data_IF_253629109983
#
_entry.id   IF_253629109983
#
_cell.length_a   1.000
_cell.length_b   1.000
_cell.length_c   1.000
_cell.angle_alpha   90.00
_cell.angle_beta   90.00
_cell.angle_gamma   90.00
#
_symmetry.space_group_name_H-M   'P 1'
#
loop_
_entity.id
_entity.type
_entity.pdbx_description
1 polymer ?
#
# COMPACT_ATOMS: atom_id res chain seq x y z
N UNK A 1 -7.40 8.21 21.83
CA UNK A 1 -6.97 7.08 20.63
C UNK A 1 -6.05 7.88 19.66
N UNK A 2 -6.55 8.96 18.82
CA UNK A 2 -5.99 9.33 17.62
C UNK A 2 -4.74 9.76 18.37
N UNK A 3 -4.93 10.87 19.45
CA UNK A 3 -4.04 11.57 20.11
C UNK A 3 -2.94 10.51 20.88
N UNK A 4 -3.44 9.30 21.45
CA UNK A 4 -2.49 8.27 22.22
C UNK A 4 -1.37 7.82 21.30
N UNK A 5 -1.92 7.48 19.87
CA UNK A 5 -1.28 7.07 19.22
C UNK A 5 -0.01 8.02 18.26
N UNK A 6 -0.75 9.02 17.97
CA UNK A 6 0.50 9.88 17.34
C UNK A 6 1.65 10.24 18.87
N UNK A 7 1.14 10.42 19.44
CA UNK A 7 2.19 10.82 20.61
C UNK A 7 2.97 9.49 20.89
N UNK A 8 2.33 8.06 20.46
CA UNK A 8 3.41 6.85 20.99
C UNK A 8 4.56 6.85 19.60
N UNK A 9 3.51 6.99 18.67
CA UNK A 9 4.61 7.11 17.10
C UNK A 9 5.76 8.28 17.24
N UNK A 10 5.43 9.66 18.03
CA UNK A 10 6.66 10.62 18.12
C UNK A 10 7.80 9.80 18.95
N UNK A 11 7.25 9.04 20.21
CA UNK A 11 7.92 9.03 21.63
C UNK A 11 8.76 8.06 21.08
N UNK A 12 8.11 6.70 20.65
CA UNK A 12 8.48 5.38 20.47
C UNK A 12 9.82 5.60 19.41
N UNK A 13 9.63 6.08 18.33
CA UNK A 13 10.03 6.30 16.78
C UNK A 13 11.78 6.92 16.81
N UNK A 14 10.95 8.14 17.82
CA UNK A 14 12.09 9.36 18.08
C UNK A 14 13.53 8.47 19.23
N UNK A 15 13.38 7.72 19.89
CA UNK A 15 13.88 7.23 20.91
C UNK A 15 14.53 5.68 20.59
N UNK A 16 13.70 5.39 19.53
CA UNK A 16 14.61 3.69 19.20
C UNK A 16 13.88 3.53 17.69
N UNK A 17 14.63 4.80 16.86
CA UNK A 17 14.59 4.02 16.08
C UNK A 17 15.52 3.19 14.91
N UNK A 18 15.95 2.83 16.41
CA UNK A 18 16.75 1.75 15.45
C UNK A 18 16.29 0.31 15.33
N UNK A 19 15.19 0.23 16.41
CA UNK A 19 14.55 -1.03 16.23
C UNK A 19 14.13 -1.24 14.95
N UNK A 20 13.59 0.00 14.81
CA UNK A 20 12.91 -0.57 13.10
C UNK A 20 13.82 -0.77 11.77
N UNK A 21 15.17 0.02 12.23
CA UNK A 21 15.93 -0.49 11.14
C UNK A 21 16.25 -2.14 11.27
N UNK A 22 16.69 -2.59 12.53
CA UNK A 22 16.87 -3.81 12.89
C UNK A 22 16.23 -5.13 12.17
N UNK A 23 14.97 -4.38 12.43
CA UNK A 23 13.86 -5.27 11.32
C UNK A 23 13.43 -5.26 10.35
N UNK A 24 13.39 -4.11 9.95
CA UNK A 24 13.49 -3.91 7.71
C UNK A 24 14.94 -4.90 8.01
N UNK A 25 16.00 -5.07 8.28
CA UNK A 25 17.59 -5.58 7.78
C UNK A 25 17.26 -7.32 8.38
N UNK A 26 16.07 -7.72 9.05
CA UNK A 26 15.63 -9.29 9.37
C UNK A 26 16.67 -9.67 10.72
N UNK A 27 17.18 -8.64 11.54
CA UNK A 27 17.54 -8.78 12.61
C UNK A 27 16.87 -8.66 13.71
N UNK A 28 16.06 -8.41 13.97
CA UNK A 28 14.88 -8.23 14.39
C UNK A 28 13.61 -8.85 14.06
N UNK A 29 12.97 -9.58 14.85
CA UNK A 29 11.53 -9.85 14.13
C UNK A 29 10.75 -8.89 14.71
N UNK A 30 9.23 -9.02 14.01
CA UNK A 30 8.16 -8.34 13.74
C UNK A 30 7.39 -7.99 15.38
N UNK A 31 7.98 -9.20 15.96
CA UNK A 31 6.94 -9.78 16.69
C UNK A 31 8.07 -9.30 18.40
N UNK A 32 8.84 -9.30 18.15
CA UNK A 32 10.19 -8.99 18.93
C UNK A 32 10.05 -7.41 18.99
N UNK A 33 9.91 -6.64 18.13
CA UNK A 33 9.59 -5.37 17.78
C UNK A 33 8.02 -4.70 18.46
N UNK A 34 7.56 -5.43 18.48
CA UNK A 34 6.03 -5.44 18.63
C UNK A 34 6.16 -5.55 20.97
N UNK A 35 6.99 -6.46 20.62
CA UNK A 35 6.96 -6.29 22.50
C UNK A 35 7.48 -5.66 22.91
N UNK A 36 8.53 -4.75 22.54
CA UNK A 36 9.49 -4.20 22.70
C UNK A 36 8.29 -2.63 22.60
N UNK A 37 7.85 -2.10 21.99
CA UNK A 37 6.30 -0.94 21.73
C UNK A 37 5.36 -1.46 23.00
N UNK A 38 4.82 -2.79 23.36
CA UNK A 38 3.89 -3.15 24.39
C UNK A 38 4.66 -2.79 26.00
N UNK A 39 6.06 -3.06 25.81
CA UNK A 39 6.35 -2.53 27.01
C UNK A 39 6.58 -1.08 27.32
N UNK A 40 6.67 -0.20 26.15
CA UNK A 40 7.26 1.40 26.07
C UNK A 40 5.86 1.42 26.71
N UNK A 41 4.32 1.47 26.16
CA UNK A 41 3.47 1.67 26.56
C UNK A 41 2.71 1.34 27.58
N UNK A 42 3.52 0.10 28.41
CA UNK A 42 2.91 -0.28 29.67
C UNK A 42 3.45 0.49 30.61
N UNK A 43 4.78 1.38 30.55
CA UNK A 43 5.75 1.88 31.14
C UNK A 43 5.35 3.51 31.24
N UNK A 44 4.59 3.63 30.05
CA UNK A 44 4.82 5.16 30.29
C UNK A 44 3.27 5.64 29.32
N UNK A 45 2.20 4.62 29.26
CA UNK A 45 0.97 4.78 29.26
C UNK A 45 0.17 4.19 30.57
N UNK A 46 -1.18 5.40 31.13
CA UNK A 46 -1.53 4.55 32.15
C UNK A 46 -3.16 4.07 31.84
N UNK A 47 -3.17 3.29 30.52
CA UNK A 47 -4.06 2.95 29.75
C UNK A 47 -5.04 1.21 30.37
N UNK A 48 -6.06 0.84 30.42
CA UNK A 48 -6.64 -0.52 30.64
C UNK A 48 -5.57 -1.14 30.08
N UNK A 49 -5.60 -2.51 29.97
CA UNK A 49 -4.93 -2.94 29.27
C UNK A 49 -5.49 -3.39 28.19
N UNK A 50 -6.83 -3.89 27.64
CA UNK A 50 -7.76 -3.91 26.71
C UNK A 50 -7.39 -2.60 25.71
N UNK A 51 -7.42 -1.55 25.83
CA UNK A 51 -6.86 -0.16 25.27
C UNK A 51 -5.13 -0.29 25.25
N UNK A 52 -4.62 -0.58 25.69
CA UNK A 52 -3.37 -1.37 25.31
C UNK A 52 -3.08 -2.17 24.36
N UNK A 53 -3.81 -2.99 24.20
CA UNK A 53 -3.35 -3.64 23.14
C UNK A 53 -4.70 -3.20 21.67
N UNK A 54 -5.31 -2.19 22.08
CA UNK A 54 -6.01 -1.63 20.93
C UNK A 54 -5.03 -0.57 20.02
N UNK A 55 -4.21 0.50 20.99
CA UNK A 55 -3.25 0.62 20.67
C UNK A 55 -2.07 0.38 20.00
N UNK A 56 -1.59 -0.95 20.88
CA UNK A 56 -0.37 -1.50 20.23
C UNK A 56 -1.10 -2.13 18.49
N UNK A 57 -2.17 -2.56 18.39
CA UNK A 57 -2.60 -2.93 16.80
C UNK A 57 -2.48 -1.50 16.21
N UNK A 58 -3.27 -0.41 16.55
CA UNK A 58 -3.16 0.52 15.79
C UNK A 58 -1.80 1.29 15.54
N UNK A 59 -0.67 1.09 16.23
CA UNK A 59 0.76 1.27 16.13
C UNK A 59 0.67 0.49 15.09
N UNK A 60 0.82 -0.96 15.19
CA UNK A 60 1.34 -2.00 14.58
C UNK A 60 0.80 -1.69 12.94
N UNK A 61 -0.51 -1.51 13.07
CA UNK A 61 -1.06 -1.19 11.40
C UNK A 61 -0.29 0.19 10.82
N UNK A 62 0.05 1.29 11.74
CA UNK A 62 0.58 2.51 11.13
C UNK A 62 1.82 2.20 10.93
N UNK A 63 2.84 1.51 11.39
CA UNK A 63 4.33 1.01 11.28
C UNK A 63 4.71 -0.20 10.54
N UNK A 64 3.60 -1.41 9.91
CA UNK A 64 3.95 -1.65 9.09
C UNK A 64 2.26 -2.11 7.93
N UNK A 65 1.51 -1.47 8.20
CA UNK A 65 0.57 -1.19 7.41
C UNK A 65 0.53 -0.33 6.42
N UNK A 66 -0.48 0.36 5.73
CA UNK A 66 -0.72 1.50 4.86
C UNK A 66 -1.68 2.10 6.05
N UNK A 67 -1.87 2.58 6.91
CA UNK A 67 -2.52 3.44 7.85
C UNK A 67 -4.26 3.61 7.42
N UNK A 68 -4.46 4.60 6.50
CA UNK A 68 -6.38 4.26 6.44
C UNK A 68 -6.39 4.04 4.98
N UNK A 69 -5.53 3.03 4.17
CA UNK A 69 -5.16 3.05 3.04
C UNK A 69 -5.49 1.59 3.57
N UNK A 70 -5.02 0.84 4.35
CA UNK A 70 -5.17 -0.57 4.56
C UNK A 70 -6.20 -1.08 4.08
N UNK A 71 -7.60 -0.73 4.58
CA UNK A 71 -8.68 -1.97 3.85
C UNK A 71 -8.71 -1.52 2.43
N UNK A 72 -8.07 -0.65 2.06
CA UNK A 72 -8.57 -0.32 0.83
C UNK A 72 -7.49 -1.55 -0.38
N UNK A 73 -5.93 -1.68 0.43
CA UNK A 73 -4.81 -2.52 0.03
C UNK A 73 -5.38 -3.87 0.27
N UNK A 74 -6.07 -4.13 1.46
CA UNK A 74 -6.60 -5.70 1.50
C UNK A 74 -7.39 -6.15 0.61
N UNK A 75 -8.73 -5.30 0.36
CA UNK A 75 -9.73 -5.61 -0.75
C UNK A 75 -8.88 -5.90 -2.00
N UNK A 76 -9.45 -7.63 -2.43
CA UNK A 76 -9.33 -7.48 -3.61
C UNK A 76 -9.70 -7.65 -4.87
N UNK A 77 -11.22 -6.81 -4.75
CA UNK A 77 -11.66 -6.11 -5.98
C UNK A 77 -11.28 -5.01 -6.35
N UNK A 78 -9.81 -4.03 -5.92
CA UNK A 78 -9.62 -2.99 -5.93
C UNK A 78 -8.32 -3.28 -6.74
N UNK A 79 -8.03 -2.91 -7.71
CA UNK A 79 -7.21 -2.83 -8.53
C UNK A 79 -5.99 -1.43 -8.83
N UNK A 80 -6.44 -0.18 -8.30
CA UNK A 80 -6.31 1.20 -8.12
C UNK A 80 -6.56 1.81 -7.23
N UNK A 81 -5.76 2.87 -6.25
CA UNK A 81 -5.75 3.54 -5.31
C UNK A 81 -4.93 4.64 -5.57
N UNK A 82 -6.08 6.13 -5.85
CA UNK A 82 -4.97 7.61 -6.05
C UNK A 82 -5.65 7.86 -4.81
N UNK A 83 -5.00 8.97 -4.40
CA UNK A 83 -4.58 9.43 -3.47
C UNK A 83 -4.66 10.80 -4.57
N UNK A 84 -5.31 12.49 -4.56
CA UNK A 84 -5.41 13.17 -5.05
C UNK A 84 -5.29 14.16 -4.11
N UNK A 85 -5.58 14.26 -2.64
CA UNK A 85 -5.85 15.19 -1.53
C UNK A 85 -6.12 14.54 -0.71
N UNK A 86 -5.80 14.96 0.69
CA UNK A 86 -6.25 13.81 2.13
C UNK A 86 -7.62 13.73 2.23
N UNK A 87 -8.91 14.31 2.24
CA UNK A 87 -10.21 14.61 1.56
C UNK A 87 -10.48 13.32 0.36
N UNK A 88 -9.63 13.60 -0.83
CA UNK A 88 -9.99 13.18 -1.77
C UNK A 88 -9.59 11.67 -2.40
N UNK A 89 -9.60 10.27 -1.84
CA UNK A 89 -8.95 9.38 -2.09
C UNK A 89 -10.09 8.85 -3.38
N UNK A 90 -9.52 8.31 -4.83
CA UNK A 90 -10.61 7.32 -5.51
C UNK A 90 -10.04 6.13 -5.91
N UNK A 91 -10.83 5.02 -5.79
CA UNK A 91 -10.22 3.53 -6.15
C UNK A 91 -10.89 3.66 -7.71
N UNK A 92 -10.27 2.55 -8.65
CA UNK A 92 -10.80 1.64 -9.53
C UNK A 92 -10.79 0.05 -8.83
N UNK A 93 -12.63 -0.18 -8.55
CA UNK A 93 -13.09 -1.58 -8.53
C UNK A 93 -13.55 -1.97 -9.33
N UNK A 94 -13.47 -3.25 -9.80
CA UNK A 94 -13.95 -3.94 -11.06
C UNK A 94 -13.62 -3.39 -12.01
N UNK A 95 -12.98 -2.72 -12.90
CA UNK A 95 -12.97 -1.76 -13.50
C UNK A 95 -13.49 -0.76 -13.69
N UNK A 96 -14.26 -0.13 -12.59
CA UNK A 96 -15.12 1.03 -12.50
C UNK A 96 -14.31 2.19 -11.76
N UNK A 97 -14.43 3.59 -11.50
CA UNK A 97 -13.88 4.52 -11.19
C UNK A 97 -14.76 4.72 -10.13
N UNK A 98 -14.68 5.23 -8.67
CA UNK A 98 -15.53 5.29 -7.73
C UNK A 98 -14.83 6.02 -6.48
N UNK A 99 -15.11 7.14 -5.98
CA UNK A 99 -14.57 7.25 -4.36
C UNK A 99 -14.76 6.89 -3.77
N UNK A 100 -13.58 6.53 -2.58
CA UNK A 100 -13.15 5.34 -1.69
C UNK A 100 -14.58 5.35 -0.46
N UNK A 101 -14.77 6.37 -0.27
CA UNK A 101 -15.29 6.50 1.12
C UNK A 101 -14.47 6.74 2.25
N UNK A 102 -13.40 7.12 1.72
CA UNK A 102 -12.37 7.16 3.40
C UNK A 102 -11.57 8.62 2.89
N UNK A 103 -11.00 8.84 3.96
CA UNK A 103 -10.13 10.29 3.76
C UNK A 103 -8.85 10.26 5.13
N UNK A 104 -8.18 10.95 4.80
CA UNK A 104 -7.22 11.76 5.72
C UNK A 104 -7.65 12.54 6.59
N UNK A 105 -7.32 12.21 8.04
CA UNK A 105 -8.31 13.62 9.07
C UNK A 105 -8.11 14.64 8.21
N UNK A 106 -6.11 15.09 7.85
CA UNK A 106 -5.61 16.32 7.35
C UNK A 106 -4.52 16.55 6.83
N UNK A 107 -4.51 16.94 6.05
CA UNK A 107 -2.85 17.02 5.45
C UNK A 107 -2.14 16.80 5.67
N UNK A 108 -1.81 17.41 7.31
CA UNK A 108 -0.69 16.93 7.89
C UNK A 108 -0.34 15.29 8.23
N UNK A 109 -1.47 14.32 8.36
CA UNK A 109 -1.75 12.99 8.74
C UNK A 109 -0.85 12.40 7.40
N UNK A 110 -1.69 13.21 6.27
CA UNK A 110 -1.45 13.26 4.60
C UNK A 110 0.04 12.69 4.17
N UNK A 111 0.53 14.28 4.65
CA UNK A 111 2.43 14.46 4.14
C UNK A 111 2.97 13.27 5.10
N UNK A 112 2.30 13.20 6.56
CA UNK A 112 3.22 11.98 7.28
C UNK A 112 3.25 10.62 6.46
N UNK A 113 2.12 10.24 6.62
CA UNK A 113 2.03 8.76 5.23
C UNK A 113 3.02 9.08 4.21
N UNK A 114 3.03 10.11 3.40
CA UNK A 114 3.86 10.31 2.50
C UNK A 114 5.05 10.32 2.45
N UNK A 115 5.63 10.50 3.91
CA UNK A 115 7.21 11.02 4.27
C UNK A 115 7.59 9.13 4.94
N UNK A 116 6.12 8.78 5.54
CA UNK A 116 6.47 7.17 6.03
C UNK A 116 6.78 6.08 4.95
N UNK A 117 6.21 6.26 4.08
CA UNK A 117 6.10 5.04 3.09
C UNK A 117 6.78 5.43 2.17
N UNK A 118 7.89 6.38 2.01
CA UNK A 118 9.19 6.74 0.97
C UNK A 118 10.21 5.94 1.62
N UNK A 119 10.25 5.96 3.72
CA UNK A 119 11.20 5.97 4.35
C UNK A 119 11.23 4.47 4.39
N UNK A 120 10.13 3.53 4.49
CA UNK A 120 10.10 2.52 4.51
C UNK A 120 10.79 1.63 3.45
N UNK A 121 10.36 2.26 2.31
CA UNK A 121 10.60 1.91 0.67
C UNK A 121 11.80 2.16 0.39
N UNK A 122 12.89 3.08 1.47
CA UNK A 122 14.46 3.84 1.05
C UNK A 122 14.57 4.54 -0.28
N UNK A 123 13.01 5.43 -0.55
CA UNK A 123 12.82 6.62 -1.22
C UNK A 123 12.69 8.13 -0.57
N UNK A 124 13.95 8.56 -1.05
CA UNK A 124 14.07 10.01 -1.24
C UNK A 124 13.20 10.97 -1.80
N UNK A 125 12.09 11.61 -1.16
CA UNK A 125 11.21 12.10 -1.71
C UNK A 125 11.37 13.74 -1.49
N UNK A 126 11.71 14.75 -2.23
CA UNK A 126 11.69 16.22 -2.19
C UNK A 126 11.14 16.96 -3.48
N UNK A 127 11.36 18.56 -3.51
CA UNK A 127 11.50 19.01 -4.67
C UNK A 127 11.88 18.73 -5.39
N UNK A 128 13.58 17.87 -5.28
CA UNK A 128 14.75 18.14 -6.77
C UNK A 128 14.27 16.48 -6.68
N UNK A 129 13.53 15.67 -6.45
CA UNK A 129 13.39 14.30 -6.46
C UNK A 129 11.68 14.03 -6.07
N UNK A 130 11.48 14.82 -7.18
CA UNK A 130 9.76 15.49 -6.90
C UNK A 130 8.86 14.35 -7.64
N UNK A 131 9.39 13.12 -8.47
CA UNK A 131 8.62 12.04 -8.87
C UNK A 131 9.48 11.03 -8.16
N UNK A 132 8.82 9.90 -7.71
CA UNK A 132 9.01 8.32 -7.58
C UNK A 132 8.44 7.48 -7.95
N UNK A 133 9.40 6.63 -8.02
CA UNK A 133 8.25 4.96 -8.01
C UNK A 133 9.14 3.83 -7.66
N UNK A 134 8.18 3.02 -6.94
CA UNK A 134 8.64 1.80 -5.99
C UNK A 134 7.78 1.07 -5.98
N UNK A 135 8.31 0.22 -5.29
CA UNK A 135 7.94 -1.46 -5.22
C UNK A 135 7.46 -1.93 -4.10
N UNK A 136 6.27 -2.56 -3.67
CA UNK A 136 6.73 -2.77 -2.51
C UNK A 136 6.00 -4.35 -2.37
N UNK A 137 6.70 -5.41 -2.68
CA UNK A 137 6.62 -6.67 -2.45
C UNK A 137 6.67 -7.76 -1.79
N UNK A 138 6.30 -7.13 -0.52
CA UNK A 138 6.45 -8.10 1.09
C UNK A 138 5.35 -7.85 1.76
N UNK A 139 4.92 -6.68 1.61
CA UNK A 139 4.24 -6.10 2.82
C UNK A 139 2.48 -6.93 2.82
N UNK A 140 2.14 -7.76 1.72
CA UNK A 140 0.93 -7.76 1.38
C UNK A 140 1.03 -9.92 0.98
N UNK A 141 0.51 -10.65 1.05
CA UNK A 141 0.56 -12.19 0.76
C UNK A 141 0.48 -12.47 -0.29
N UNK A 142 -1.31 -11.86 -1.32
CA UNK A 142 -1.10 -11.96 -2.32
C UNK A 142 -0.98 -10.71 -3.78
N UNK A 143 -0.69 -9.73 -2.80
CA UNK A 143 -0.48 -8.58 -3.57
C UNK A 143 1.01 -8.18 -3.72
N UNK A 144 1.39 -7.48 -5.08
CA UNK A 144 2.76 -6.61 -5.33
C UNK A 144 1.91 -5.08 -5.15
N UNK A 145 2.29 -4.27 -4.57
CA UNK A 145 2.26 -3.10 -4.69
C UNK A 145 2.73 -1.91 -5.54
N UNK A 146 2.66 -1.24 -6.42
CA UNK A 146 3.42 -0.52 -7.03
C UNK A 146 2.93 0.91 -6.90
N UNK A 147 3.96 1.91 -6.14
CA UNK A 147 3.36 3.29 -5.92
C UNK A 147 4.32 4.08 -6.81
N UNK A 148 3.31 5.05 -7.60
CA UNK A 148 3.78 6.44 -8.44
C UNK A 148 3.38 7.83 -6.83
N UNK A 149 4.54 8.21 -7.10
CA UNK A 149 4.29 9.17 -5.91
C UNK A 149 4.94 10.69 -6.78
N UNK A 150 4.07 12.02 -7.13
CA UNK A 150 4.72 13.40 -7.21
C UNK A 150 4.04 13.80 -6.08
N UNK A 151 4.88 14.87 -5.92
CA UNK A 151 5.14 16.31 -5.31
C UNK A 151 4.33 17.63 -6.07
N UNK A 152 3.19 18.65 -5.03
CA UNK A 152 2.98 19.63 -5.53
C UNK A 152 3.98 19.92 -6.63
N UNK A 153 5.27 20.24 -6.76
CA UNK A 153 6.06 21.30 -7.62
C UNK A 153 5.90 20.47 -9.41
N UNK A 154 5.32 19.61 -9.30
CA UNK A 154 5.61 18.57 -10.65
C UNK A 154 3.93 18.85 -11.17
N UNK A 155 2.85 18.54 -9.97
CA UNK A 155 1.84 18.07 -10.42
C UNK A 155 0.97 19.47 -10.34
N UNK A 156 -0.29 19.47 -10.81
CA UNK A 156 -1.21 20.39 -10.77
C UNK A 156 -2.47 20.57 -9.46
N UNK A 157 -1.84 19.56 -8.27
CA UNK A 157 -2.73 19.37 -6.94
C UNK A 157 -1.50 20.16 -5.91
N UNK A 158 -2.35 20.61 -5.18
CA UNK A 158 -2.14 21.70 -3.52
C UNK A 158 -1.18 20.39 -3.06
N UNK A 159 -1.70 19.35 -3.50
CA UNK A 159 -0.78 18.27 -1.80
C UNK A 159 -0.29 17.40 -2.63
N UNK A 160 0.32 16.31 -2.46
CA UNK A 160 1.62 14.82 -3.02
C UNK A 160 0.36 14.59 -3.78
N UNK A 161 0.75 13.89 -4.97
CA UNK A 161 -0.49 12.95 -5.28
C UNK A 161 -0.02 11.47 -5.27
N UNK A 162 -0.50 10.51 -4.99
CA UNK A 162 -0.16 9.04 -4.73
C UNK A 162 -0.82 8.28 -5.82
N UNK A 163 -0.55 7.79 -6.34
CA UNK A 163 -1.26 6.18 -7.31
C UNK A 163 -0.39 4.77 -6.71
N UNK A 164 -1.40 3.91 -6.46
CA UNK A 164 -0.66 2.71 -6.11
C UNK A 164 -1.79 1.85 -6.73
N UNK A 165 -0.81 0.73 -7.89
CA UNK A 165 -1.45 0.00 -8.55
C UNK A 165 -1.71 -1.41 -7.53
N UNK A 166 -2.32 -2.30 -7.75
CA UNK A 166 -2.58 -3.40 -7.26
C UNK A 166 -2.22 -4.78 -8.29
N UNK A 167 -1.08 -5.45 -7.92
CA UNK A 167 -0.65 -6.52 -9.23
C UNK A 167 -1.10 -8.02 -8.25
N UNK A 168 -1.65 -8.61 -8.53
CA UNK A 168 -1.71 -9.89 -7.95
C UNK A 168 -0.87 -11.08 -8.24
N UNK A 169 -0.15 -11.34 -6.64
CA UNK A 169 1.46 -12.24 -7.41
C UNK A 169 0.60 -13.66 -8.00
N UNK A 170 -0.40 -13.96 -7.80
CA UNK A 170 -0.75 -14.93 -8.73
C UNK A 170 -1.44 -14.72 -9.66
N UNK A 171 -0.72 -15.07 -11.12
CA UNK A 171 -1.88 -15.06 -11.89
C UNK A 171 -2.68 -15.62 -12.17
N UNK A 172 -4.45 -15.69 -13.04
CA UNK A 172 -5.21 -16.48 -12.91
C UNK A 172 -4.73 -17.79 -13.97
N UNK A 173 -4.62 -18.57 -13.78
CA UNK A 173 -4.93 -19.88 -14.94
C UNK A 173 -5.72 -19.49 -15.78
N UNK A 174 -5.04 -20.43 -17.30
CA UNK A 174 -6.22 -20.40 -18.79
C UNK A 174 -7.32 -20.65 -18.28
N UNK A 175 -7.67 -22.02 -17.47
CA UNK A 175 -8.99 -22.24 -17.48
C UNK A 175 -9.35 -21.52 -16.22
N UNK A 176 -9.49 -20.40 -15.42
CA UNK A 176 -9.78 -19.31 -14.33
C UNK A 176 -10.45 -17.91 -15.81
N UNK A 177 -9.94 -18.07 -16.99
CA UNK A 177 -9.94 -16.85 -17.86
C UNK A 177 -11.54 -17.60 -18.73
N UNK A 178 -11.37 -18.64 -19.12
CA UNK A 178 -11.70 -19.41 -19.91
C UNK A 178 -13.42 -18.97 -18.42
N UNK A 179 -13.37 -19.42 -17.45
CA UNK A 179 -14.38 -19.38 -16.63
C UNK A 179 -14.76 -18.02 -15.69
N UNK A 180 -14.28 -16.86 -16.16
CA UNK A 180 -14.72 -15.22 -16.21
C UNK A 180 -14.98 -15.24 -17.53
N UNK A 181 -15.06 -15.71 -18.35
CA UNK A 181 -15.46 -15.48 -19.93
C UNK A 181 -14.83 -14.63 -20.63
N UNK A 182 -13.41 -14.22 -20.15
CA UNK A 182 -12.26 -13.15 -20.69
C UNK A 182 -11.92 -13.57 -21.94
N UNK A 183 -12.40 -15.29 -22.36
CA UNK A 183 -12.09 -15.91 -24.08
C UNK A 183 -12.27 -17.45 -23.89
N UNK A 184 -12.58 -17.77 -24.80
CA UNK A 184 -13.72 -19.32 -25.08
C UNK A 184 -12.71 -20.01 -24.97
N UNK A 185 -12.37 -22.02 -25.06
CA UNK A 185 -11.77 -22.88 -24.43
C UNK A 185 -11.27 -22.97 -25.53
N UNK A 186 -11.50 -22.81 -26.89
CA UNK A 186 -10.80 -23.26 -28.16
C UNK A 186 -9.81 -21.75 -28.12
N UNK A 187 -10.10 -20.79 -28.11
CA UNK A 187 -8.89 -19.85 -27.88
C UNK A 187 -7.76 -19.94 -26.85
N UNK A 188 -7.90 -20.28 -25.87
CA UNK A 188 -7.25 -20.77 -24.59
C UNK A 188 -6.09 -22.10 -25.26
N UNK A 189 -6.59 -22.95 -25.71
CA UNK A 189 -6.13 -24.45 -26.18
C UNK A 189 -5.25 -23.48 -27.43
N UNK A 190 -5.82 -23.10 -28.53
CA UNK A 190 -4.87 -22.45 -29.38
C UNK A 190 -3.81 -21.14 -29.29
N UNK A 191 -3.79 -20.36 -27.68
CA UNK A 191 -2.78 -19.82 -27.30
C UNK A 191 -1.39 -21.18 -26.62
N UNK A 192 -2.04 -21.82 -26.01
CA UNK A 192 -1.29 -22.97 -25.30
C UNK A 192 -0.49 -23.64 -26.42
N UNK A 193 -0.95 -23.79 -27.69
CA UNK A 193 -0.32 -24.63 -28.41
C UNK A 193 0.63 -23.61 -29.20
N UNK A 194 0.41 -22.24 -29.18
CA UNK A 194 1.37 -21.25 -30.01
C UNK A 194 2.10 -21.09 -29.11
N UNK A 195 2.26 -20.92 -27.61
CA UNK A 195 3.05 -20.77 -26.74
C UNK A 195 4.32 -21.92 -26.62
N UNK A 196 3.70 -23.28 -26.51
CA UNK A 196 4.64 -24.32 -26.76
C UNK A 196 5.40 -24.05 -27.89
N UNK A 197 5.18 -23.65 -29.31
CA UNK A 197 5.63 -23.55 -30.51
C UNK A 197 6.48 -22.69 -30.71
N UNK A 198 7.01 -21.59 -29.49
CA UNK A 198 7.44 -20.59 -29.40
C UNK A 198 6.93 -19.33 -29.86
N UNK A 199 6.05 -19.23 -30.44
CA UNK A 199 5.17 -17.95 -30.35
C UNK A 199 5.39 -17.20 -29.44
N UNK A 200 5.70 -15.52 -29.56
CA UNK A 200 5.07 -15.02 -28.56
C UNK A 200 3.68 -14.22 -28.86
N UNK A 201 2.55 -14.24 -28.19
CA UNK A 201 1.18 -13.77 -28.61
C UNK A 201 1.15 -12.69 -27.91
N UNK A 202 0.55 -11.82 -28.55
CA UNK A 202 0.93 -9.90 -28.16
C UNK A 202 -0.93 -9.84 -27.93
N UNK A 203 -1.25 -9.38 -26.62
CA UNK A 203 -2.97 -8.92 -26.74
C UNK A 203 -2.78 -7.35 -26.57
N UNK A 204 -4.17 -7.11 -27.61
CA UNK A 204 -4.23 -4.96 -27.50
C UNK A 204 -5.51 -5.12 -26.98
N UNK A 205 -5.96 -4.18 -26.76
CA UNK A 205 -7.51 -3.05 -26.33
C UNK A 205 -7.29 -2.55 -27.63
N UNK A 206 -8.21 -2.77 -28.73
CA UNK A 206 -8.32 -1.97 -29.63
C UNK A 206 -9.03 -0.44 -29.24
N UNK A 207 -8.11 0.89 -28.73
CA UNK A 207 -8.32 1.91 -29.20
C UNK A 207 -9.30 2.53 -30.40
N UNK A 208 -10.62 2.33 -30.74
CA UNK A 208 -11.28 3.16 -31.52
C UNK A 208 -10.27 4.35 -31.54
N UNK A 209 -9.40 4.66 -32.85
CA UNK A 209 -9.24 5.88 -32.93
C UNK A 209 -9.93 6.93 -33.71
N UNK A 210 -10.50 7.68 -33.13
CA UNK A 210 -11.96 8.48 -33.80
C UNK A 210 -11.27 9.93 -34.11
#
# INVERSE_FOLDING_TARGET
MEEDLQRLVEDFLTQKQILLVQVKKGILSKEQFLREVLKHIEQNYHLPVEKQADLLKEFEQYVFGYSRLSPLMDDGSISDIRVVSHDCIRIKREGKRMDAGIAFASEKEYRQFIDYIATRNQVNISNLNAIQRFTDTESHPDFIFRFTLSMPIVNTYSEPYLCIRKVPKNFPMMAQLVEKNMMDRATAELLVQRFRQGSTPVSYTHLRAH
#
